data_IF_644289784191
#
_entry.id   IF_644289784191
#
_cell.length_a   1.000
_cell.length_b   1.000
_cell.length_c   1.000
_cell.angle_alpha   90.00
_cell.angle_beta   90.00
_cell.angle_gamma   90.00
#
_symmetry.space_group_name_H-M   'P 1'
#
loop_
_entity.id
_entity.type
_entity.pdbx_description
1 polymer ?
#
# COMPACT_ATOMS: atom_id res chain seq x y z
N UNK A 1 -59.38 -52.24 41.45
CA UNK A 1 -59.89 -51.43 40.31
C UNK A 1 -58.86 -51.52 38.96
N UNK A 2 -58.73 -52.47 38.64
CA UNK A 2 -60.07 -52.65 37.04
C UNK A 2 -59.91 -51.14 36.79
N UNK A 3 -59.13 -50.76 35.34
CA UNK A 3 -59.53 -51.34 34.21
C UNK A 3 -58.38 -50.56 32.57
N UNK A 4 -58.62 -51.42 32.23
CA UNK A 4 -57.77 -52.07 31.22
C UNK A 4 -58.46 -51.55 29.49
N UNK A 5 -57.87 -50.46 28.63
CA UNK A 5 -58.49 -50.57 27.42
C UNK A 5 -57.33 -50.47 26.20
N UNK A 6 -57.57 -51.13 25.64
CA UNK A 6 -56.98 -51.25 24.14
C UNK A 6 -56.95 -49.64 23.56
N UNK A 7 -55.57 -49.44 22.88
CA UNK A 7 -55.72 -48.95 21.74
C UNK A 7 -55.02 -49.08 20.47
N UNK A 8 -55.23 -49.79 19.26
CA UNK A 8 -54.32 -50.37 18.61
C UNK A 8 -53.71 -49.49 17.26
N UNK A 9 -52.57 -49.67 17.30
CA UNK A 9 -51.94 -48.76 16.04
C UNK A 9 -51.07 -49.66 15.10
N UNK A 10 -51.45 -49.96 14.33
CA UNK A 10 -51.18 -50.88 12.89
C UNK A 10 -49.49 -50.48 12.54
N UNK A 11 -48.65 -51.75 12.30
CA UNK A 11 -47.42 -51.75 11.41
C UNK A 11 -47.86 -51.59 9.64
N UNK A 12 -47.53 -50.81 9.58
CA UNK A 12 -47.93 -50.63 7.91
C UNK A 12 -46.19 -50.33 7.68
N UNK A 13 -45.83 -51.04 6.76
CA UNK A 13 -44.70 -51.29 6.12
C UNK A 13 -44.75 -51.00 4.67
N UNK A 14 -44.41 -49.36 4.36
CA UNK A 14 -44.70 -48.90 3.49
C UNK A 14 -42.99 -48.85 2.82
N UNK A 15 -42.91 -49.95 1.84
CA UNK A 15 -41.28 -49.86 0.66
C UNK A 15 -42.55 -48.73 0.16
N UNK A 16 -41.09 -47.92 0.13
CA UNK A 16 -41.33 -46.43 -0.74
C UNK A 16 -40.21 -47.06 -1.95
N UNK A 17 -40.69 -47.71 -2.65
CA UNK A 17 -40.61 -48.00 -4.29
C UNK A 17 -39.84 -46.66 -4.73
N UNK A 18 -39.05 -46.01 -4.57
CA UNK A 18 -38.36 -44.37 -5.26
C UNK A 18 -37.55 -44.63 -6.81
N UNK A 19 -38.49 -44.84 -7.31
CA UNK A 19 -38.18 -45.23 -8.86
C UNK A 19 -37.27 -44.32 -9.16
N UNK A 20 -36.01 -44.68 -9.88
CA UNK A 20 -34.57 -43.92 -10.08
C UNK A 20 -35.32 -43.96 -11.27
N UNK A 21 -35.70 -42.34 -11.73
CA UNK A 21 -35.78 -42.08 -12.96
C UNK A 21 -34.53 -42.06 -14.08
N UNK A 22 -34.16 -42.84 -14.75
CA UNK A 22 -33.00 -42.83 -15.69
C UNK A 22 -33.03 -41.93 -16.55
N UNK A 23 -32.29 -41.25 -17.23
CA UNK A 23 -32.09 -40.43 -18.40
C UNK A 23 -33.19 -40.44 -18.93
N UNK A 24 -34.19 -39.85 -19.31
CA UNK A 24 -35.16 -39.73 -20.89
C UNK A 24 -34.12 -38.96 -21.70
N UNK A 25 -34.02 -39.63 -22.85
CA UNK A 25 -33.18 -39.30 -24.01
C UNK A 25 -34.85 -39.09 -24.49
N UNK A 26 -35.44 -37.54 -24.89
CA UNK A 26 -36.28 -36.90 -25.77
C UNK A 26 -35.65 -35.62 -26.61
N UNK A 27 -35.06 -35.77 -27.68
CA UNK A 27 -34.93 -34.15 -28.49
C UNK A 27 -35.78 -33.30 -28.29
N UNK A 28 -36.08 -32.57 -27.32
CA UNK A 28 -36.80 -31.79 -27.37
C UNK A 28 -36.31 -30.37 -27.92
N UNK A 29 -37.04 -30.10 -29.11
CA UNK A 29 -37.16 -28.37 -30.06
C UNK A 29 -36.49 -27.68 -28.79
N UNK A 30 -35.66 -26.69 -28.85
CA UNK A 30 -35.68 -25.56 -28.23
C UNK A 30 -36.54 -24.55 -28.70
N UNK A 31 -37.12 -24.29 -27.39
CA UNK A 31 -38.38 -23.10 -27.41
C UNK A 31 -37.44 -21.38 -28.27
N UNK A 32 -38.53 -20.98 -29.06
CA UNK A 32 -38.09 -19.92 -29.66
C UNK A 32 -38.07 -18.33 -28.59
N UNK A 33 -38.04 -18.72 -27.18
CA UNK A 33 -38.44 -17.76 -26.74
C UNK A 33 -37.80 -17.89 -25.35
N UNK A 34 -36.56 -17.85 -24.64
CA UNK A 34 -35.57 -18.20 -23.34
C UNK A 34 -36.39 -17.58 -22.07
N UNK A 35 -36.31 -18.14 -21.04
CA UNK A 35 -36.92 -17.65 -19.98
C UNK A 35 -36.50 -17.78 -19.18
N UNK A 36 -35.19 -17.00 -18.45
CA UNK A 36 -34.08 -17.05 -17.81
C UNK A 36 -34.64 -17.21 -16.44
N UNK A 37 -35.18 -16.51 -16.02
CA UNK A 37 -36.35 -17.00 -14.78
C UNK A 37 -37.15 -17.93 -13.94
N UNK A 38 -37.15 -19.01 -15.27
CA UNK A 38 -38.00 -20.68 -15.04
C UNK A 38 -36.61 -21.16 -14.96
N UNK A 39 -35.41 -21.21 -15.16
CA UNK A 39 -34.39 -22.25 -14.91
C UNK A 39 -34.20 -22.28 -14.03
N UNK A 40 -33.71 -23.99 -13.72
CA UNK A 40 -33.80 -24.43 -12.60
C UNK A 40 -32.05 -23.54 -11.94
N UNK A 41 -31.44 -23.85 -10.82
CA UNK A 41 -30.32 -23.24 -10.15
C UNK A 41 -30.12 -24.55 -9.47
N UNK A 42 -29.27 -25.18 -10.33
CA UNK A 42 -28.72 -26.67 -9.75
C UNK A 42 -27.15 -26.04 -9.18
N UNK A 43 -27.41 -27.32 -8.14
CA UNK A 43 -25.87 -27.15 -7.45
C UNK A 43 -24.61 -28.19 -8.38
N UNK A 44 -23.69 -27.32 -8.87
CA UNK A 44 -22.98 -27.69 -10.00
C UNK A 44 -21.43 -27.54 -9.35
N UNK A 45 -20.69 -28.27 -8.90
CA UNK A 45 -19.58 -28.17 -8.30
C UNK A 45 -18.08 -28.11 -9.40
N UNK A 46 -18.37 -28.80 -10.74
CA UNK A 46 -17.71 -28.69 -12.04
C UNK A 46 -17.96 -27.60 -12.02
N UNK A 47 -18.30 -26.57 -12.17
CA UNK A 47 -19.17 -25.26 -13.25
C UNK A 47 -20.07 -25.09 -13.42
N UNK A 48 -20.89 -24.07 -14.60
CA UNK A 48 -21.98 -23.94 -15.09
C UNK A 48 -21.45 -23.85 -16.47
N UNK A 49 -22.32 -24.32 -17.18
CA UNK A 49 -22.00 -24.36 -18.69
C UNK A 49 -23.40 -23.93 -19.56
N UNK A 50 -23.88 -23.30 -20.64
CA UNK A 50 -25.15 -23.33 -20.94
C UNK A 50 -25.73 -24.59 -21.56
N UNK A 51 -27.13 -24.99 -21.63
CA UNK A 51 -27.72 -25.76 -21.99
C UNK A 51 -27.83 -25.86 -23.35
N UNK A 52 -28.35 -27.08 -24.14
CA UNK A 52 -28.25 -26.90 -25.88
C UNK A 52 -29.37 -25.98 -26.65
N UNK A 53 -30.01 -25.33 -25.66
CA UNK A 53 -30.37 -23.91 -26.27
C UNK A 53 -29.81 -22.85 -25.71
N UNK A 54 -28.74 -22.75 -25.17
CA UNK A 54 -27.81 -21.50 -24.78
C UNK A 54 -29.16 -20.99 -23.83
N UNK A 55 -29.76 -20.97 -23.43
CA UNK A 55 -30.91 -20.73 -22.13
C UNK A 55 -30.55 -20.69 -20.57
N UNK A 56 -31.06 -21.88 -19.93
CA UNK A 56 -30.54 -22.00 -18.98
C UNK A 56 -28.87 -22.64 -18.46
N UNK A 57 -28.57 -22.29 -17.20
CA UNK A 57 -27.17 -22.76 -16.88
C UNK A 57 -27.39 -23.98 -16.10
N UNK A 58 -26.55 -25.39 -16.79
CA UNK A 58 -26.51 -26.77 -16.21
C UNK A 58 -25.21 -26.94 -15.45
N UNK A 59 -24.83 -27.68 -15.19
CA UNK A 59 -23.38 -28.41 -14.67
C UNK A 59 -23.14 -29.02 -15.65
N UNK A 60 -22.09 -28.49 -15.93
CA UNK A 60 -20.57 -28.66 -16.57
C UNK A 60 -20.30 -30.49 -16.21
N UNK A 61 -19.50 -31.03 -17.05
CA UNK A 61 -18.62 -31.85 -16.71
C UNK A 61 -17.03 -31.73 -15.89
N UNK A 62 -17.18 -32.57 -14.59
CA UNK A 62 -16.11 -32.61 -13.93
C UNK A 62 -14.72 -32.97 -14.82
N UNK A 63 -13.64 -32.61 -14.41
CA UNK A 63 -12.38 -34.09 -14.39
C UNK A 63 -12.52 -35.54 -15.05
N UNK A 64 -12.13 -35.98 -15.92
CA UNK A 64 -12.37 -37.06 -15.77
C UNK A 64 -13.39 -37.75 -16.34
N UNK A 65 -14.62 -36.66 -16.45
CA UNK A 65 -16.08 -37.20 -17.31
C UNK A 65 -15.93 -37.58 -18.62
N UNK A 66 -16.86 -38.35 -18.96
CA UNK A 66 -16.91 -38.57 -20.71
C UNK A 66 -17.15 -37.36 -21.53
N UNK A 67 -17.19 -36.68 -22.50
CA UNK A 67 -17.33 -35.94 -23.35
C UNK A 67 -17.02 -36.25 -24.97
N UNK A 68 -17.57 -35.39 -25.67
CA UNK A 68 -17.20 -35.36 -27.15
C UNK A 68 -18.46 -36.06 -27.91
N UNK A 69 -18.81 -36.70 -27.41
CA UNK A 69 -20.43 -36.86 -27.75
C UNK A 69 -21.39 -35.87 -28.53
N UNK A 70 -22.10 -36.01 -29.43
CA UNK A 70 -23.37 -35.10 -29.83
C UNK A 70 -24.34 -34.57 -28.46
N UNK A 71 -24.40 -36.23 -27.58
CA UNK A 71 -24.94 -35.60 -26.23
C UNK A 71 -24.07 -35.14 -25.14
N UNK A 72 -23.38 -35.43 -25.21
CA UNK A 72 -22.74 -35.13 -23.67
C UNK A 72 -22.85 -33.45 -23.86
N UNK A 73 -22.67 -33.11 -22.20
CA UNK A 73 -22.81 -32.05 -21.90
C UNK A 73 -21.02 -31.08 -21.67
N UNK A 74 -20.66 -29.65 -22.34
CA UNK A 74 -19.72 -29.64 -22.02
C UNK A 74 -18.41 -29.49 -21.08
N UNK A 75 -17.17 -29.67 -21.31
CA UNK A 75 -16.32 -29.76 -19.92
C UNK A 75 -16.41 -28.39 -19.61
N UNK A 76 -16.37 -28.10 -18.09
CA UNK A 76 -16.33 -27.19 -16.75
C UNK A 76 -14.84 -26.31 -17.16
N UNK A 77 -15.29 -24.94 -16.37
CA UNK A 77 -14.11 -24.23 -16.61
C UNK A 77 -12.78 -24.43 -16.81
N UNK A 78 -11.80 -24.50 -17.49
CA UNK A 78 -10.37 -25.19 -17.10
C UNK A 78 -10.41 -25.92 -17.69
N UNK A 79 -11.08 -26.88 -18.01
CA UNK A 79 -10.86 -28.40 -18.40
C UNK A 79 -11.10 -28.14 -20.32
N UNK A 80 -10.66 -29.49 -21.12
CA UNK A 80 -10.81 -29.81 -22.37
C UNK A 80 -11.03 -31.27 -22.83
N UNK A 81 -11.79 -31.27 -23.91
CA UNK A 81 -12.35 -32.99 -24.19
C UNK A 81 -11.39 -33.24 -24.55
N UNK A 82 -10.07 -33.75 -23.81
CA UNK A 82 -9.27 -34.79 -24.38
C UNK A 82 -9.15 -35.77 -24.83
N UNK A 83 -8.75 -37.29 -26.31
CA UNK A 83 -8.64 -38.43 -25.69
C UNK A 83 -6.99 -38.74 -24.71
N UNK A 84 -7.44 -39.99 -23.77
CA UNK A 84 -6.52 -40.14 -23.10
C UNK A 84 -5.28 -40.78 -23.48
N UNK A 85 -5.13 -40.87 -24.90
CA UNK A 85 -3.94 -41.22 -25.96
C UNK A 85 -3.33 -40.11 -27.12
N UNK A 86 -3.69 -38.64 -26.02
CA UNK A 86 -2.80 -37.59 -26.37
C UNK A 86 -1.40 -37.33 -25.95
N UNK A 87 -0.32 -37.13 -26.91
CA UNK A 87 1.49 -37.26 -26.36
C UNK A 87 1.66 -36.14 -24.79
N UNK A 88 1.94 -37.12 -23.88
CA UNK A 88 2.79 -36.50 -22.55
C UNK A 88 2.44 -38.24 -21.87
N UNK A 89 3.00 -39.41 -22.01
CA UNK A 89 2.90 -40.51 -21.09
C UNK A 89 4.20 -41.10 -21.68
N UNK A 90 4.82 -42.16 -20.88
CA UNK A 90 6.19 -42.22 -21.09
C UNK A 90 5.38 -44.18 -21.21
N UNK A 91 5.81 -44.48 -22.26
CA UNK A 91 6.00 -45.62 -23.12
C UNK A 91 5.06 -46.92 -22.24
N UNK A 92 4.19 -47.38 -22.98
CA UNK A 92 3.72 -49.04 -23.35
C UNK A 92 3.01 -49.38 -24.31
N UNK A 93 4.01 -50.45 -24.74
CA UNK A 93 3.21 -51.67 -25.43
C UNK A 93 2.87 -51.86 -26.66
N UNK A 94 2.98 -52.08 -27.61
CA UNK A 94 2.54 -52.68 -28.84
C UNK A 94 1.43 -53.80 -28.84
N UNK A 95 -0.21 -53.91 -28.47
CA UNK A 95 -1.25 -54.15 -28.67
C UNK A 95 -2.34 -53.59 -28.82
N UNK A 96 -2.95 -53.65 -30.37
CA UNK A 96 -3.85 -53.03 -30.69
C UNK A 96 -5.79 -53.14 -30.10
N UNK A 97 -6.76 -52.22 -30.29
CA UNK A 97 -7.85 -52.43 -30.95
C UNK A 97 -8.52 -51.13 -31.31
N UNK A 98 -8.75 -50.55 -32.40
CA UNK A 98 -9.64 -49.45 -32.69
C UNK A 98 -10.97 -49.47 -32.05
N UNK A 99 -11.45 -48.89 -30.45
CA UNK A 99 -12.20 -48.58 -29.65
C UNK A 99 -12.42 -47.24 -30.47
N UNK A 100 -13.51 -46.79 -30.04
CA UNK A 100 -13.79 -45.18 -30.20
C UNK A 100 -13.57 -45.10 -29.58
N UNK A 101 -12.00 -43.95 -29.43
CA UNK A 101 -11.67 -43.05 -28.59
C UNK A 101 -12.48 -42.05 -27.28
N UNK A 102 -13.02 -42.88 -26.12
CA UNK A 102 -13.86 -42.07 -25.41
C UNK A 102 -13.12 -41.11 -24.99
N UNK A 103 -13.12 -39.42 -25.57
CA UNK A 103 -12.64 -38.66 -24.62
C UNK A 103 -13.05 -38.11 -23.03
N UNK A 104 -12.40 -37.39 -22.53
CA UNK A 104 -12.88 -37.37 -21.17
C UNK A 104 -12.21 -35.80 -21.25
N UNK A 105 -12.91 -35.01 -20.25
CA UNK A 105 -12.50 -33.68 -19.61
C UNK A 105 -11.17 -33.46 -18.69
N UNK A 106 -10.45 -32.79 -19.46
CA UNK A 106 -8.59 -32.82 -19.14
C UNK A 106 -8.46 -31.30 -18.67
N UNK A 107 -7.77 -31.25 -17.56
CA UNK A 107 -7.62 -29.92 -17.11
C UNK A 107 -6.26 -29.39 -18.14
N UNK A 108 -6.10 -28.31 -18.63
CA UNK A 108 -5.62 -27.78 -19.54
C UNK A 108 -3.97 -27.50 -19.02
N UNK A 109 -4.00 -26.95 -17.45
CA UNK A 109 -2.83 -27.21 -16.42
C UNK A 109 -2.57 -28.39 -15.76
N UNK A 110 -1.69 -29.46 -16.22
CA UNK A 110 -1.93 -30.34 -15.59
C UNK A 110 -0.62 -30.86 -14.38
N UNK A 111 -0.44 -29.44 -14.16
CA UNK A 111 0.55 -29.58 -12.70
C UNK A 111 0.10 -29.25 -11.50
N UNK A 112 0.57 -29.80 -10.25
CA UNK A 112 0.38 -30.38 -9.23
C UNK A 112 0.31 -28.71 -8.30
N UNK A 113 -0.92 -27.98 -7.94
CA UNK A 113 -0.73 -26.75 -7.24
C UNK A 113 -1.35 -26.60 -5.75
N UNK A 114 -0.56 -26.10 -4.51
CA UNK A 114 -1.07 -26.09 -3.80
C UNK A 114 -2.00 -25.35 -3.28
N UNK A 115 -2.98 -25.71 -2.51
CA UNK A 115 -4.13 -24.40 -2.12
C UNK A 115 -3.78 -24.17 -0.52
N UNK A 116 -4.70 -22.94 -0.73
CA UNK A 116 -4.76 -22.21 0.37
C UNK A 116 -5.41 -22.81 2.16
N UNK A 117 -5.56 -23.90 1.36
CA UNK A 117 -6.33 -25.11 2.87
C UNK A 117 -5.13 -25.80 2.57
N UNK A 118 -3.89 -25.73 2.79
CA UNK A 118 -2.70 -26.65 2.76
C UNK A 118 -2.71 -27.76 2.17
N UNK A 119 -3.88 -28.12 1.07
CA UNK A 119 -3.83 -29.37 0.27
C UNK A 119 -3.15 -30.14 -1.21
N UNK A 120 -2.91 -30.21 -1.34
CA UNK A 120 -1.81 -30.91 -2.70
C UNK A 120 -3.04 -30.96 -3.72
N UNK A 121 -3.49 -30.31 -4.53
CA UNK A 121 -4.59 -30.88 -5.70
C UNK A 121 -3.55 -30.95 -7.00
N UNK A 122 -3.98 -31.89 -7.73
CA UNK A 122 -3.29 -33.03 -9.41
C UNK A 122 -3.32 -31.68 -9.89
N UNK A 123 -4.32 -30.79 -10.39
CA UNK A 123 -4.06 -29.62 -10.99
C UNK A 123 -4.89 -29.00 -10.72
N UNK A 124 -4.99 -27.35 -11.20
CA UNK A 124 -5.53 -26.03 -11.00
C UNK A 124 -7.23 -26.44 -10.63
N UNK A 125 -7.58 -26.95 -11.64
CA UNK A 125 -9.34 -27.63 -11.96
C UNK A 125 -9.82 -28.51 -10.53
N UNK A 126 -9.01 -29.31 -10.42
CA UNK A 126 -9.05 -30.08 -8.92
C UNK A 126 -9.48 -28.98 -7.98
N UNK A 127 -8.64 -28.05 -7.85
CA UNK A 127 -8.88 -26.96 -6.68
C UNK A 127 -9.62 -26.25 -6.85
N UNK A 128 -10.14 -25.64 -8.47
CA UNK A 128 -11.47 -24.83 -8.08
C UNK A 128 -12.32 -25.30 -8.12
N UNK A 129 -13.06 -26.67 -8.33
CA UNK A 129 -13.92 -27.90 -8.11
C UNK A 129 -13.84 -28.07 -6.73
N UNK A 130 -12.77 -27.86 -6.04
CA UNK A 130 -12.73 -28.10 -4.15
C UNK A 130 -13.53 -26.53 -3.86
N UNK A 131 -12.67 -25.68 -4.22
CA UNK A 131 -13.26 -24.54 -3.47
C UNK A 131 -14.75 -24.16 -3.56
N UNK A 132 -15.40 -24.42 -5.13
CA UNK A 132 -16.28 -24.04 -5.33
C UNK A 132 -17.38 -25.45 -4.31
N UNK A 133 -17.18 -26.53 -4.17
CA UNK A 133 -17.99 -27.18 -3.06
C UNK A 133 -17.89 -26.82 -1.77
N UNK A 134 -16.25 -25.85 -1.33
CA UNK A 134 -16.44 -25.37 0.01
C UNK A 134 -17.36 -24.00 0.41
N UNK A 135 -17.27 -22.97 -0.80
CA UNK A 135 -18.57 -22.49 -0.80
C UNK A 135 -19.73 -22.53 -0.78
N UNK A 136 -20.26 -23.61 -1.28
CA UNK A 136 -21.53 -24.28 -1.42
C UNK A 136 -21.77 -25.27 0.24
N UNK A 137 -20.78 -25.37 0.85
CA UNK A 137 -20.80 -25.46 2.08
C UNK A 137 -20.23 -24.28 3.26
N UNK A 138 -20.35 -23.00 2.93
CA UNK A 138 -20.49 -21.66 3.68
C UNK A 138 -18.96 -21.74 3.89
N UNK A 139 -18.12 -22.31 3.46
CA UNK A 139 -16.71 -22.50 3.81
C UNK A 139 -15.73 -21.15 2.73
N UNK A 140 -14.56 -20.82 3.55
CA UNK A 140 -13.61 -19.67 2.50
C UNK A 140 -13.99 -20.65 1.17
N UNK A 141 -13.43 -19.98 0.19
CA UNK A 141 -13.00 -20.02 -1.34
C UNK A 141 -11.04 -20.92 -1.21
N UNK A 142 -11.24 -21.37 -1.90
CA UNK A 142 -9.76 -22.18 -1.85
C UNK A 142 -8.84 -21.43 -2.54
N UNK A 143 -7.78 -20.81 -2.86
CA UNK A 143 -7.31 -20.40 -3.85
C UNK A 143 -5.75 -21.24 -3.92
N UNK A 144 -5.58 -20.42 -5.07
CA UNK A 144 -3.67 -21.20 -5.45
C UNK A 144 -2.97 -20.52 -4.29
N UNK A 145 -2.14 -20.93 -3.55
CA UNK A 145 -0.95 -21.08 -2.77
C UNK A 145 0.11 -20.01 -3.64
N UNK A 146 0.79 -21.77 -4.14
CA UNK A 146 1.73 -21.90 -4.75
C UNK A 146 1.60 -22.63 -6.13
N UNK A 147 2.51 -22.60 -7.07
CA UNK A 147 2.89 -23.81 -8.24
C UNK A 147 3.26 -24.83 -7.47
N UNK A 148 2.75 -25.77 -8.07
CA UNK A 148 3.97 -27.12 -7.22
C UNK A 148 2.91 -28.25 -6.33
N UNK A 149 3.48 -29.01 -5.79
CA UNK A 149 2.48 -29.60 -4.77
C UNK A 149 3.15 -28.92 -3.31
N UNK A 150 1.68 -28.70 -2.43
CA UNK A 150 2.09 -28.28 -1.33
C UNK A 150 3.08 -28.80 -0.25
N UNK A 151 4.36 -28.52 0.25
CA UNK A 151 4.89 -29.37 0.86
C UNK A 151 4.58 -30.97 1.60
N UNK A 152 5.01 -31.93 1.14
CA UNK A 152 4.42 -32.82 1.42
C UNK A 152 5.32 -33.58 3.08
N UNK A 153 4.37 -33.28 4.40
CA UNK A 153 4.74 -33.29 5.65
C UNK A 153 4.82 -32.18 6.25
N UNK A 154 4.65 -31.73 7.71
CA UNK A 154 4.40 -30.24 8.30
C UNK A 154 5.67 -29.55 7.28
N UNK A 155 6.45 -28.46 6.67
CA UNK A 155 7.52 -27.73 7.37
C UNK A 155 7.39 -27.90 9.00
N UNK A 156 8.84 -27.97 9.28
CA UNK A 156 9.10 -27.98 10.73
C UNK A 156 9.11 -26.80 11.70
N UNK A 157 7.49 -27.48 11.85
CA UNK A 157 6.80 -26.14 11.65
C UNK A 157 5.13 -26.63 12.17
N UNK A 158 5.40 -27.12 13.72
CA UNK A 158 4.64 -26.90 14.65
C UNK A 158 3.55 -26.26 14.78
N UNK A 159 2.17 -26.82 14.09
CA UNK A 159 0.95 -25.71 14.06
C UNK A 159 0.79 -25.76 15.23
N UNK A 160 1.05 -26.03 16.73
CA UNK A 160 1.28 -25.55 18.21
C UNK A 160 2.09 -25.19 18.32
N UNK A 161 3.13 -24.59 17.52
CA UNK A 161 4.37 -24.00 18.35
C UNK A 161 4.21 -22.45 18.30
N UNK A 162 4.43 -22.17 19.60
CA UNK A 162 4.01 -20.62 19.56
C UNK A 162 5.20 -19.53 18.34
N UNK A 163 6.05 -19.99 18.04
CA UNK A 163 6.58 -19.35 16.91
C UNK A 163 5.71 -19.31 16.02
N UNK A 164 5.15 -20.31 15.39
CA UNK A 164 4.29 -19.94 13.88
C UNK A 164 2.88 -19.02 14.57
N UNK A 165 2.56 -19.58 15.86
CA UNK A 165 0.91 -18.93 16.21
C UNK A 165 0.97 -17.05 16.26
N UNK A 166 2.21 -17.02 16.94
CA UNK A 166 2.23 -15.53 17.34
C UNK A 166 2.98 -14.55 17.02
N UNK A 167 3.96 -15.15 16.21
CA UNK A 167 4.87 -14.50 15.00
C UNK A 167 4.42 -13.23 14.32
N UNK A 168 3.07 -12.61 14.64
CA UNK A 168 2.13 -12.11 13.96
C UNK A 168 2.91 -10.66 13.34
N UNK A 169 3.94 -9.96 14.19
CA UNK A 169 4.94 -8.82 13.88
C UNK A 169 5.71 -9.14 12.37
N UNK A 170 6.17 -10.75 12.16
CA UNK A 170 7.00 -11.18 11.09
C UNK A 170 6.25 -11.50 9.63
N UNK A 171 4.71 -11.52 10.57
CA UNK A 171 4.15 -11.53 9.47
C UNK A 171 3.81 -10.49 8.25
N UNK A 172 3.72 -9.15 9.29
CA UNK A 172 3.34 -7.80 8.46
C UNK A 172 4.45 -7.42 7.91
N UNK A 173 5.94 -7.33 8.60
CA UNK A 173 7.21 -6.78 8.09
C UNK A 173 7.27 -7.74 6.84
N UNK A 174 7.16 -9.22 6.30
CA UNK A 174 7.58 -9.91 5.19
C UNK A 174 6.53 -9.45 4.44
N UNK A 175 4.78 -9.24 4.75
CA UNK A 175 4.39 -8.27 3.36
C UNK A 175 4.69 -7.01 3.01
N UNK A 176 5.12 -6.27 4.06
CA UNK A 176 5.67 -4.46 4.05
C UNK A 176 6.77 -4.42 3.42
N UNK A 177 7.76 -4.91 4.15
CA UNK A 177 9.01 -4.98 3.93
C UNK A 177 9.28 -4.60 2.10
N UNK A 178 8.88 -5.37 0.91
CA UNK A 178 8.93 -4.84 -0.31
C UNK A 178 8.65 -3.29 -1.21
N UNK A 179 7.65 -2.63 -0.32
CA UNK A 179 7.12 -1.39 -0.54
C UNK A 179 8.12 -0.14 0.27
N UNK A 180 8.85 -0.63 1.19
CA UNK A 180 9.64 0.38 2.36
C UNK A 180 10.77 0.14 1.20
N UNK A 181 11.46 1.83 1.29
CA UNK A 181 12.87 2.51 0.67
C UNK A 181 13.33 3.15 1.41
N UNK A 182 14.76 3.08 0.75
CA UNK A 182 16.11 3.76 1.39
C UNK A 182 15.91 4.66 0.58
N UNK A 183 16.24 6.21 1.06
CA UNK A 183 16.17 7.38 0.46
C UNK A 183 17.37 8.04 1.16
N UNK A 184 18.56 8.41 -0.07
CA UNK A 184 19.35 8.91 0.19
C UNK A 184 19.54 10.49 -0.92
N UNK A 185 19.35 11.75 0.02
CA UNK A 185 20.30 12.98 -0.67
C UNK A 185 21.60 13.00 -0.67
N UNK A 186 22.35 12.96 -2.00
CA UNK A 186 23.70 13.37 -1.71
C UNK A 186 24.29 14.45 -2.53
N UNK A 187 25.52 14.70 -2.67
CA UNK A 187 25.88 15.81 -3.60
C UNK A 187 27.00 15.32 -4.37
N UNK A 188 27.06 15.49 -6.04
CA UNK A 188 28.21 14.62 -6.37
C UNK A 188 29.07 16.29 -6.65
N UNK A 189 30.33 16.27 -5.84
CA UNK A 189 31.58 16.85 -5.96
C UNK A 189 32.17 17.12 -6.80
N UNK A 190 31.96 18.47 -7.73
CA UNK A 190 32.54 18.71 -9.50
C UNK A 190 33.80 18.49 -9.82
N UNK A 191 34.52 18.25 -9.14
CA UNK A 191 36.44 18.19 -9.08
C UNK A 191 36.57 16.79 -8.79
N UNK A 192 36.27 16.02 -8.18
CA UNK A 192 36.24 15.11 -7.55
C UNK A 192 35.32 13.69 -7.83
N UNK A 193 34.38 14.13 -8.22
CA UNK A 193 33.45 13.04 -8.52
C UNK A 193 32.79 12.06 -7.61
N UNK A 194 33.08 12.93 -6.07
CA UNK A 194 33.01 11.95 -4.82
C UNK A 194 31.29 12.22 -4.87
N UNK A 195 30.39 11.27 -4.11
CA UNK A 195 29.07 11.46 -3.50
C UNK A 195 29.51 11.72 -2.32
N UNK A 196 28.72 13.05 -1.75
CA UNK A 196 28.69 13.73 -0.23
C UNK A 196 27.31 12.95 0.33
N UNK A 197 26.88 12.24 0.96
CA UNK A 197 25.18 12.09 1.48
C UNK A 197 25.27 13.33 2.48
N UNK A 198 24.41 14.10 2.03
CA UNK A 198 23.72 15.33 2.60
C UNK A 198 22.63 14.99 3.32
N UNK A 199 21.20 13.88 3.35
CA UNK A 199 20.65 13.71 4.31
C UNK A 199 20.20 11.68 3.69
N UNK A 200 19.69 10.71 4.51
CA UNK A 200 19.44 9.86 4.36
C UNK A 200 18.12 9.09 5.26
N UNK A 201 17.42 8.58 4.69
CA UNK A 201 16.65 7.87 5.55
C UNK A 201 15.49 6.85 4.93
N UNK A 202 14.26 6.78 5.61
CA UNK A 202 13.30 6.02 4.57
C UNK A 202 12.47 6.42 4.13
N UNK A 203 11.02 5.39 3.35
CA UNK A 203 10.05 6.15 3.02
C UNK A 203 9.47 4.82 2.31
N UNK A 204 8.31 5.01 1.90
CA UNK A 204 7.33 3.68 1.66
C UNK A 204 6.49 4.44 0.14
N UNK A 205 6.29 3.36 -0.57
CA UNK A 205 5.37 3.63 -2.01
C UNK A 205 4.11 3.14 -1.88
N UNK A 206 3.08 4.79 -2.35
CA UNK A 206 2.16 4.51 -2.18
C UNK A 206 1.15 4.65 -3.80
N UNK A 207 1.88 4.44 -4.27
CA UNK A 207 1.07 4.47 -5.99
C UNK A 207 2.35 3.02 -6.77
N UNK A 208 1.78 2.73 -7.50
CA UNK A 208 2.15 1.81 -8.61
C UNK A 208 3.53 2.19 -9.39
N UNK A 209 2.81 3.54 -9.71
CA UNK A 209 3.41 4.60 -11.01
C UNK A 209 4.57 4.83 -10.14
N UNK A 210 5.07 4.74 -8.91
CA UNK A 210 6.15 4.80 -8.08
C UNK A 210 6.47 6.97 -7.25
N UNK A 211 5.41 7.01 -6.74
CA UNK A 211 4.81 7.84 -6.17
C UNK A 211 5.41 7.69 -4.81
N UNK A 212 6.51 8.20 -3.86
CA UNK A 212 6.81 7.88 -2.31
C UNK A 212 6.51 8.61 -1.34
N UNK A 213 6.21 8.13 -0.21
CA UNK A 213 5.82 9.40 1.07
C UNK A 213 7.03 9.25 1.79
N UNK A 214 7.77 10.10 2.62
CA UNK A 214 8.90 10.23 2.90
C UNK A 214 8.57 11.48 4.22
N UNK A 215 9.64 11.64 4.76
CA UNK A 215 9.67 13.32 5.81
C UNK A 215 10.03 14.13 4.72
N UNK A 216 9.79 15.48 5.32
CA UNK A 216 10.49 16.63 4.47
C UNK A 216 11.91 16.59 4.96
N UNK A 217 12.78 16.59 6.47
CA UNK A 217 13.97 16.99 6.01
C UNK A 217 14.63 16.01 5.85
N UNK A 218 13.65 14.33 5.09
CA UNK A 218 14.95 13.24 4.32
C UNK A 218 15.41 14.27 3.05
N UNK A 219 14.32 14.85 2.68
CA UNK A 219 14.52 15.32 1.26
C UNK A 219 14.86 16.82 0.86
N UNK A 220 15.16 17.18 2.11
CA UNK A 220 16.00 18.84 2.36
C UNK A 220 17.08 18.99 2.71
N UNK A 221 17.94 19.48 2.49
CA UNK A 221 19.62 19.09 3.06
C UNK A 221 19.37 21.01 4.19
N UNK A 222 19.79 20.46 5.48
CA UNK A 222 19.83 22.09 5.98
C UNK A 222 21.10 22.82 6.16
N UNK A 223 22.00 22.46 5.01
CA UNK A 223 23.01 23.27 4.54
C UNK A 223 22.93 24.05 3.35
N UNK A 224 23.55 25.23 3.28
CA UNK A 224 23.56 25.60 1.72
C UNK A 224 24.87 24.99 1.08
N UNK A 225 24.29 23.74 0.25
CA UNK A 225 25.69 23.62 -0.48
C UNK A 225 25.77 23.95 -2.42
N UNK A 226 26.76 24.29 -2.24
CA UNK A 226 27.25 24.42 -3.64
C UNK A 226 26.83 23.66 -4.60
N UNK A 227 25.89 23.33 -5.42
CA UNK A 227 26.21 22.06 -6.29
C UNK A 227 24.39 22.01 -6.22
N UNK A 228 24.20 20.58 -7.14
CA UNK A 228 22.51 20.51 -7.28
C UNK A 228 22.82 19.22 -6.59
N UNK A 229 21.89 18.97 -5.67
CA UNK A 229 21.45 17.95 -4.89
C UNK A 229 20.72 16.97 -5.26
N UNK A 230 20.87 15.81 -5.35
CA UNK A 230 20.04 14.74 -6.32
C UNK A 230 19.26 13.89 -5.30
N UNK A 231 18.52 13.22 -5.23
CA UNK A 231 17.94 12.14 -4.46
C UNK A 231 17.99 10.62 -5.13
N UNK A 232 18.59 9.48 -4.46
CA UNK A 232 17.98 8.40 -5.05
C UNK A 232 17.24 7.59 -4.21
N UNK A 233 16.87 7.00 -4.95
CA UNK A 233 15.54 5.53 -3.54
C UNK A 233 16.78 4.49 -3.84
N UNK A 234 16.58 3.23 -3.01
CA UNK A 234 17.00 2.17 -3.57
C UNK A 234 15.86 1.32 -2.74
N UNK A 235 15.31 0.17 -3.91
CA UNK A 235 14.12 -0.72 -3.36
C UNK A 235 14.77 -1.78 -2.48
N UNK A 236 13.77 -2.67 -1.67
CA UNK A 236 13.94 -4.07 -1.12
C UNK A 236 14.85 -5.02 -1.84
N UNK A 237 14.84 -4.68 -3.16
CA UNK A 237 15.08 -5.67 -3.98
C UNK A 237 16.81 -5.21 -4.40
N UNK A 238 17.24 -4.47 -4.13
CA UNK A 238 18.25 -3.65 -4.56
C UNK A 238 18.50 -2.90 -5.67
N UNK A 239 17.23 -2.45 -6.48
CA UNK A 239 17.17 -1.46 -7.54
C UNK A 239 16.98 -0.01 -6.99
N UNK A 240 17.73 0.53 -7.69
CA UNK A 240 18.15 1.63 -7.35
C UNK A 240 17.41 3.05 -8.87
N UNK A 241 16.79 4.16 -8.09
CA UNK A 241 15.82 4.89 -8.84
C UNK A 241 16.62 6.27 -8.64
N UNK A 242 17.01 7.79 -9.82
CA UNK A 242 16.75 8.81 -9.39
C UNK A 242 15.08 8.90 -9.22
N UNK A 243 15.15 10.18 -8.24
CA UNK A 243 13.97 10.40 -7.88
C UNK A 243 13.94 12.23 -7.70
N UNK A 244 12.67 12.58 -7.96
CA UNK A 244 12.55 14.07 -8.18
C UNK A 244 11.51 14.13 -6.44
N UNK A 245 11.60 15.45 -6.25
CA UNK A 245 10.66 15.84 -5.47
C UNK A 245 9.67 16.53 -6.29
N UNK A 246 8.45 16.04 -5.73
CA UNK A 246 7.01 16.41 -6.31
C UNK A 246 6.48 17.53 -5.47
N UNK A 247 6.02 17.26 -4.22
CA UNK A 247 5.72 18.58 -3.16
C UNK A 247 6.42 17.91 -1.99
N UNK A 248 6.11 19.09 -1.21
CA UNK A 248 7.06 19.33 0.63
C UNK A 248 5.97 20.15 1.14
N UNK A 249 5.88 19.81 2.34
CA UNK A 249 5.16 20.57 3.42
C UNK A 249 6.26 20.43 4.53
N UNK A 250 6.90 21.91 4.84
CA UNK A 250 7.66 21.86 5.94
C UNK A 250 7.20 21.83 7.18
N UNK A 251 6.23 22.44 7.23
CA UNK A 251 5.19 23.00 8.40
C UNK A 251 4.60 20.77 9.22
N UNK A 252 4.43 20.17 8.49
CA UNK A 252 4.16 19.33 8.75
C UNK A 252 5.15 18.16 8.51
N UNK A 253 6.20 18.00 8.08
CA UNK A 253 6.99 17.27 7.97
C UNK A 253 6.94 16.54 6.62
N UNK A 254 6.28 16.96 5.83
CA UNK A 254 5.48 15.48 4.86
C UNK A 254 6.35 15.99 3.51
N UNK A 255 6.78 14.88 2.73
CA UNK A 255 7.43 15.28 1.31
C UNK A 255 6.91 13.86 0.93
N UNK A 256 6.54 14.28 -0.77
CA UNK A 256 6.49 12.87 -2.00
C UNK A 256 7.46 13.91 -2.57
N UNK A 257 7.81 11.94 -2.93
CA UNK A 257 8.95 12.26 -4.25
C UNK A 257 8.74 10.87 -5.10
N UNK A 258 8.86 11.25 -6.74
CA UNK A 258 8.59 10.58 -7.49
C UNK A 258 9.74 9.85 -8.14
N UNK A 259 9.80 8.38 -8.46
CA UNK A 259 10.68 7.74 -9.02
C UNK A 259 9.92 7.03 -10.54
N UNK A 260 10.97 6.79 -11.52
CA UNK A 260 9.75 6.44 -12.83
C UNK A 260 10.49 4.58 -13.07
N UNK A 261 9.29 3.97 -12.57
CA UNK A 261 10.37 2.37 -12.71
C UNK A 261 9.39 1.86 -13.95
N UNK A 262 10.53 0.63 -14.30
CA UNK A 262 9.75 0.13 -15.72
C UNK A 262 8.70 -0.63 -14.95
N UNK A 263 8.78 -1.47 -14.02
CA UNK A 263 7.87 -2.40 -13.60
C UNK A 263 6.72 -1.48 -12.45
N UNK A 264 5.73 -2.38 -12.41
CA UNK A 264 4.62 -1.69 -11.19
C UNK A 264 5.73 -2.05 -9.64
N UNK A 265 5.26 -1.17 -9.02
CA UNK A 265 6.02 -1.80 -7.82
C UNK A 265 4.86 -1.72 -6.50
N UNK A 266 5.63 -2.78 -5.64
CA UNK A 266 4.60 -3.04 -4.28
C UNK A 266 4.42 -1.73 -4.03
N UNK A 267 2.78 -1.44 -3.37
CA UNK A 267 2.59 -0.18 -2.79
C UNK A 267 1.76 -0.42 -0.99
N UNK A 268 2.08 0.15 -0.14
CA UNK A 268 1.19 0.15 0.88
C UNK A 268 -0.20 1.34 1.00
N UNK A 269 -0.93 0.97 1.54
CA UNK A 269 -2.20 1.77 1.66
C UNK A 269 -2.11 2.41 2.59
N UNK A 270 -2.87 3.70 2.56
CA UNK A 270 -2.85 4.33 3.86
C UNK A 270 -4.23 4.14 4.72
N UNK A 271 -3.85 3.89 6.08
CA UNK A 271 -5.47 3.43 7.29
C UNK A 271 -5.69 5.02 7.15
N UNK A 272 -6.80 4.37 8.38
CA UNK A 272 -7.60 5.58 9.13
C UNK A 272 -6.81 5.96 10.32
N UNK A 273 -5.98 7.13 10.50
CA UNK A 273 -5.37 7.36 11.84
C UNK A 273 -6.40 7.59 12.88
N UNK A 274 -7.35 8.23 12.53
CA UNK A 274 -8.98 8.69 13.44
C UNK A 274 -9.23 7.19 14.39
N UNK A 275 -9.01 6.01 13.69
CA UNK A 275 -9.54 4.89 14.18
C UNK A 275 -8.65 3.90 15.10
N UNK A 276 -7.24 4.57 15.28
CA UNK A 276 -6.31 4.26 16.23
C UNK A 276 -7.18 3.85 18.09
N UNK A 277 -6.33 3.22 18.33
CA UNK A 277 -6.57 2.62 19.74
C UNK A 277 -5.37 2.67 20.47
N UNK A 278 -5.93 3.64 22.22
CA UNK A 278 -4.43 3.33 22.82
C UNK A 278 -4.00 1.76 23.22
N UNK A 279 -3.04 1.40 22.51
CA UNK A 279 -2.70 0.07 22.97
C UNK A 279 -2.56 -1.03 21.70
N UNK A 280 -2.47 -0.47 21.07
CA UNK A 280 -3.02 -1.00 19.57
C UNK A 280 -1.06 -1.20 19.35
N UNK A 281 -1.21 -2.56 18.36
CA UNK A 281 0.22 -2.90 18.11
C UNK A 281 0.60 -2.14 16.85
N UNK A 282 1.98 -1.73 16.88
CA UNK A 282 2.34 -1.04 15.76
C UNK A 282 3.71 -1.42 15.14
N UNK A 283 4.32 -1.75 13.76
CA UNK A 283 5.07 -2.07 13.24
C UNK A 283 6.10 -0.62 12.89
N UNK A 284 7.36 0.11 13.25
CA UNK A 284 7.86 1.07 12.43
C UNK A 284 8.81 0.22 11.92
N UNK A 285 8.70 0.63 10.52
CA UNK A 285 9.41 -0.11 9.25
C UNK A 285 10.30 0.84 8.42
N UNK A 286 11.64 0.79 8.58
CA UNK A 286 12.72 1.46 7.70
C UNK A 286 13.80 0.84 6.93
N UNK A 287 14.32 1.26 6.16
CA UNK A 287 15.62 0.67 5.36
C UNK A 287 16.90 1.60 5.78
N UNK A 288 17.45 1.75 6.92
CA UNK A 288 18.29 2.37 7.47
C UNK A 288 19.52 2.53 6.05
N UNK A 289 19.82 1.14 5.15
CA UNK A 289 20.56 1.05 4.38
C UNK A 289 19.84 0.22 3.07
N UNK A 290 20.34 -0.16 2.00
CA UNK A 290 20.32 -0.94 0.77
C UNK A 290 19.94 -2.23 1.11
N UNK A 291 18.60 -2.81 0.88
CA UNK A 291 18.76 -4.62 1.45
C UNK A 291 18.46 -4.60 3.06
N UNK A 292 18.58 -3.53 4.10
CA UNK A 292 18.48 -3.73 4.92
C UNK A 292 17.39 -3.13 5.88
N UNK A 293 16.45 -4.41 6.70
CA UNK A 293 15.27 -3.60 6.87
C UNK A 293 15.36 -3.32 7.98
N UNK A 294 15.41 -1.99 8.97
CA UNK A 294 15.29 -2.04 10.68
C UNK A 294 13.72 -2.05 10.68
N UNK A 295 13.50 -2.97 11.79
CA UNK A 295 11.92 -2.92 12.57
C UNK A 295 12.07 -2.89 13.78
N UNK A 296 11.14 -2.03 14.27
CA UNK A 296 10.44 -1.92 15.46
C UNK A 296 9.43 -2.09 15.61
N UNK A 297 8.82 -2.43 17.00
CA UNK A 297 7.57 -2.88 17.27
C UNK A 297 7.11 -2.14 18.48
N UNK A 298 5.97 -1.93 18.89
CA UNK A 298 5.21 -1.10 19.98
C UNK A 298 4.00 -0.94 20.24
N UNK A 299 3.36 -0.61 20.98
CA UNK A 299 2.06 0.07 20.57
C UNK A 299 1.55 1.40 20.80
N UNK A 300 0.26 1.72 19.81
CA UNK A 300 0.02 2.80 20.57
C UNK A 300 -0.02 3.88 21.62
N UNK A 301 0.60 4.24 22.21
CA UNK A 301 0.62 5.39 23.77
C UNK A 301 -0.35 6.16 23.50
N UNK A 302 -0.65 6.82 22.08
CA UNK A 302 -1.84 8.12 22.52
C UNK A 302 -2.18 8.78 20.76
N UNK A 303 -3.31 7.74 20.22
CA UNK A 303 -3.71 8.32 19.01
C UNK A 303 -3.62 10.07 19.04
N UNK A 304 -3.67 10.78 19.23
CA UNK A 304 -3.71 12.55 19.27
C UNK A 304 -2.98 12.93 20.54
N UNK A 305 -1.55 13.18 20.17
CA UNK A 305 -0.64 14.27 20.89
C UNK A 305 -0.44 15.49 20.79
N UNK A 306 -1.48 16.64 21.20
CA UNK A 306 -1.02 18.16 20.51
C UNK A 306 0.73 18.28 20.57
N UNK A 307 0.98 18.66 19.27
CA UNK A 307 1.94 18.95 19.37
C UNK A 307 2.54 20.35 20.21
N UNK A 308 1.83 20.85 20.96
CA UNK A 308 1.79 22.33 21.55
C UNK A 308 2.39 21.32 22.98
N UNK A 309 1.89 20.42 23.32
CA UNK A 309 2.02 19.80 24.94
C UNK A 309 3.57 18.95 24.50
N UNK A 310 4.13 18.88 23.14
CA UNK A 310 6.05 18.53 22.98
C UNK A 310 6.80 19.68 23.14
N UNK A 311 6.49 21.30 22.90
CA UNK A 311 7.31 21.97 23.47
C UNK A 311 7.34 22.70 21.73
N UNK A 312 6.67 21.58 20.93
CA UNK A 312 6.89 22.57 19.63
C UNK A 312 6.19 23.72 19.08
N UNK A 313 6.59 25.08 19.59
CA UNK A 313 6.11 26.09 18.96
C UNK A 313 5.74 25.97 17.27
N UNK A 314 4.33 26.46 17.14
CA UNK A 314 3.59 26.63 16.14
C UNK A 314 3.28 25.18 15.92
N UNK A 315 3.39 23.85 15.87
CA UNK A 315 2.66 22.90 15.60
C UNK A 315 1.67 22.59 16.04
N UNK A 316 0.17 22.95 14.84
CA UNK A 316 -1.23 22.67 14.96
C UNK A 316 -1.44 21.57 14.73
N UNK A 317 -0.52 20.41 15.03
CA UNK A 317 -0.30 18.97 14.69
C UNK A 317 -0.34 17.92 15.58
N UNK A 318 -1.41 17.57 15.33
CA UNK A 318 -1.47 15.86 16.31
C UNK A 318 -0.41 14.81 15.93
N UNK A 319 0.26 14.51 16.97
CA UNK A 319 0.91 13.14 16.42
C UNK A 319 0.21 11.84 17.18
N UNK A 320 0.74 10.86 16.93
CA UNK A 320 0.92 9.28 17.01
C UNK A 320 2.00 9.07 17.84
N UNK A 321 1.71 9.54 19.36
CA UNK A 321 2.69 8.62 20.10
C UNK A 321 2.92 7.13 20.39
N UNK A 322 4.41 6.58 19.91
CA UNK A 322 4.34 5.50 20.06
C UNK A 322 5.73 4.97 21.09
N UNK A 323 5.44 3.97 21.46
CA UNK A 323 7.37 3.32 22.34
C UNK A 323 7.54 3.01 21.21
N UNK A 324 7.20 2.35 20.31
CA UNK A 324 8.27 1.26 18.65
C UNK A 324 9.29 2.77 18.57
N UNK A 325 10.21 1.82 18.53
CA UNK A 325 11.67 2.84 18.77
C UNK A 325 11.86 3.42 17.25
N UNK A 326 11.84 4.87 17.36
CA UNK A 326 11.99 5.01 16.37
C UNK A 326 13.82 6.09 16.25
N UNK A 327 14.07 6.07 14.73
CA UNK A 327 15.54 5.95 14.85
C UNK A 327 15.85 7.02 13.25
N UNK A 328 16.94 7.21 12.87
CA UNK A 328 17.87 7.71 11.60
C UNK A 328 17.00 6.59 10.34
N UNK A 329 17.38 5.13 10.96
CA UNK A 329 17.29 4.38 9.80
C UNK A 329 15.79 4.14 9.42
N UNK A 330 14.79 4.66 10.59
CA UNK A 330 13.31 4.26 9.82
C UNK A 330 12.18 5.65 10.05
N UNK A 331 12.96 6.73 10.19
CA UNK A 331 12.91 8.31 10.22
C UNK A 331 12.36 8.31 8.69
N UNK A 332 10.98 8.73 7.62
CA UNK A 332 10.54 8.62 6.86
C UNK A 332 9.54 7.47 6.39
N UNK A 333 10.43 6.07 6.76
CA UNK A 333 9.30 4.80 6.86
C UNK A 333 7.97 5.06 7.29
N UNK A 334 7.35 3.73 7.11
CA UNK A 334 5.59 4.20 7.45
C UNK A 334 6.07 3.41 9.07
N UNK A 335 4.75 4.23 9.54
CA UNK A 335 4.32 3.59 10.72
C UNK A 335 2.62 2.48 10.63
N UNK A 336 2.59 0.82 10.48
CA UNK A 336 1.99 0.60 10.72
C UNK A 336 1.64 -0.77 11.19
N UNK A 337 0.04 -0.53 11.02
CA UNK A 337 -1.36 -1.36 12.10
C UNK A 337 -0.63 -2.79 11.76
N UNK A 338 -1.15 -3.88 12.70
CA UNK A 338 -1.31 -5.32 12.68
C UNK A 338 -2.70 -6.22 11.36
N UNK A 339 -3.80 -4.94 11.95
CA UNK A 339 -5.41 -5.96 11.69
C UNK A 339 -5.44 -5.92 9.99
N UNK A 340 -5.23 -4.77 9.80
CA UNK A 340 -5.41 -3.85 7.87
C UNK A 340 -4.06 -4.25 7.32
N UNK A 341 -2.99 -3.89 8.27
CA UNK A 341 -1.70 -3.75 7.19
C UNK A 341 -1.26 -2.56 6.69
N UNK A 342 -2.20 -1.58 7.38
CA UNK A 342 -2.49 -0.24 6.55
C UNK A 342 -1.32 0.66 7.13
N UNK A 343 -1.19 1.62 6.41
CA UNK A 343 0.05 2.81 6.83
C UNK A 343 -0.99 3.78 7.96
N UNK A 344 -0.76 3.97 9.01
CA UNK A 344 -1.31 4.91 10.03
C UNK A 344 -0.49 5.88 10.56
N UNK A 345 1.11 6.14 9.99
CA UNK A 345 1.66 7.06 9.83
C UNK A 345 2.94 7.33 9.63
N UNK A 346 3.96 8.21 9.35
CA UNK A 346 4.83 8.53 8.88
C UNK A 346 6.02 8.80 10.27
N UNK A 347 7.00 7.61 10.67
CA UNK A 347 7.72 7.67 11.65
C UNK A 347 8.60 8.99 11.40
N UNK A 348 8.88 9.92 12.70
CA UNK A 348 9.26 11.04 12.39
C UNK A 348 10.44 12.03 13.32
N UNK A 349 9.94 11.21 14.45
CA UNK A 349 10.95 11.82 15.60
C UNK A 349 10.81 11.00 17.22
N UNK A 350 11.79 11.01 18.02
CA UNK A 350 12.13 10.24 18.82
C UNK A 350 12.44 11.33 20.41
N UNK A 351 11.68 11.56 21.19
CA UNK A 351 11.86 12.71 21.98
C UNK A 351 12.90 11.63 23.22
N UNK A 352 12.46 11.04 23.81
CA UNK A 352 13.29 10.08 24.53
C UNK A 352 13.09 8.31 24.91
N UNK A 353 13.51 8.04 25.33
CA UNK A 353 13.54 6.07 25.40
C UNK A 353 11.77 6.11 25.60
N UNK A 354 11.40 5.15 24.82
CA UNK A 354 9.81 5.01 25.16
C UNK A 354 9.16 5.61 24.22
N UNK A 355 9.49 6.78 24.32
CA UNK A 355 8.54 7.75 23.41
C UNK A 355 8.93 8.51 22.09
N UNK A 356 8.37 7.85 21.05
CA UNK A 356 8.42 7.51 19.83
C UNK A 356 7.20 8.42 18.87
N UNK A 357 7.35 9.42 17.99
CA UNK A 357 6.26 10.41 17.28
C UNK A 357 6.22 10.15 15.81
N UNK A 358 5.30 9.70 15.36
CA UNK A 358 4.41 9.93 14.03
C UNK A 358 3.30 10.33 13.51
N UNK A 359 3.57 11.14 12.37
CA UNK A 359 2.81 12.38 11.59
C UNK A 359 1.37 10.70 11.38
N UNK A 360 0.12 11.08 11.40
CA UNK A 360 -1.28 10.37 11.38
C UNK A 360 -1.28 10.40 9.72
N UNK A 361 -1.57 9.33 9.31
CA UNK A 361 -1.94 9.18 8.01
C UNK A 361 -3.20 10.06 7.49
N UNK A 362 -3.76 10.40 8.00
CA UNK A 362 -5.01 11.05 7.74
C UNK A 362 -4.67 12.80 7.70
N UNK A 363 -3.84 13.25 8.38
CA UNK A 363 -2.93 14.11 7.45
C UNK A 363 -1.80 14.08 5.89
N UNK A 364 -1.38 12.92 6.10
CA UNK A 364 -1.01 12.95 5.05
C UNK A 364 -1.89 12.79 3.71
N UNK A 365 -2.86 12.08 3.88
CA UNK A 365 -4.22 12.30 2.93
C UNK A 365 -4.51 13.50 2.71
N UNK A 366 -4.73 14.31 3.51
CA UNK A 366 -4.64 15.87 3.39
C UNK A 366 -3.57 16.61 2.41
N UNK A 367 -2.69 15.88 2.57
CA UNK A 367 -1.52 16.83 2.27
C UNK A 367 -1.14 16.70 0.35
N UNK A 368 -1.65 14.50 0.18
CA UNK A 368 -1.85 14.31 -1.11
C UNK A 368 -3.10 15.00 -1.71
N UNK A 369 -3.98 14.97 -0.93
CA UNK A 369 -5.35 15.60 -1.73
C UNK A 369 -4.98 17.85 -2.38
N UNK A 370 -4.24 17.96 -1.10
CA UNK A 370 -3.93 19.80 -1.27
C UNK A 370 -3.04 19.77 -2.41
N UNK A 371 -1.81 18.74 -2.46
CA UNK A 371 -0.73 19.28 -3.55
C UNK A 371 -1.11 18.88 -5.08
N UNK A 372 -1.98 17.75 -5.40
CA UNK A 372 -3.28 18.09 -6.08
C UNK A 372 -4.17 19.07 -7.07
N UNK A 373 -4.51 19.84 -5.69
CA UNK A 373 -5.32 20.84 -6.17
C UNK A 373 -4.43 22.24 -6.25
N UNK A 374 -3.07 22.51 -5.32
CA UNK A 374 -2.14 23.53 -5.73
C UNK A 374 -1.20 23.66 -7.15
N UNK A 375 -1.67 22.11 -8.03
CA UNK A 375 -1.20 22.30 -9.03
C UNK A 375 -2.05 23.33 -9.97
N UNK A 376 -2.66 23.72 -9.73
CA UNK A 376 -3.87 24.61 -10.26
C UNK A 376 -3.91 25.95 -9.72
N UNK A 377 -3.12 26.48 -8.65
CA UNK A 377 -3.17 27.85 -8.44
C UNK A 377 -1.85 28.03 -7.28
N UNK A 378 -1.09 29.08 -7.98
CA UNK A 378 -0.55 29.93 -7.17
C UNK A 378 1.24 29.95 -6.66
N UNK A 379 2.18 30.50 -7.68
CA UNK A 379 3.46 30.17 -7.20
C UNK A 379 4.07 31.01 -6.20
N UNK A 380 4.73 31.34 -4.69
CA UNK A 380 5.37 31.80 -4.46
C UNK A 380 5.82 30.65 -3.06
N UNK A 381 6.67 30.91 -2.60
CA UNK A 381 7.36 30.02 -1.97
C UNK A 381 8.53 30.90 -1.10
N UNK A 382 8.44 31.74 0.26
CA UNK A 382 8.90 32.95 1.62
C UNK A 382 9.47 31.82 2.46
N UNK A 383 10.48 32.20 2.98
CA UNK A 383 11.04 31.37 4.64
C UNK A 383 11.39 32.69 4.80
N UNK A 384 11.12 32.92 6.40
CA UNK A 384 11.93 33.60 7.32
C UNK A 384 12.24 33.02 8.60
N UNK A 385 13.44 33.65 9.04
CA UNK A 385 14.04 33.41 10.82
C UNK A 385 12.84 34.71 11.48
N UNK A 386 13.47 33.95 12.17
CA UNK A 386 12.51 34.41 13.71
C UNK A 386 13.94 35.11 14.71
N UNK A 387 13.71 36.49 15.10
CA UNK A 387 13.92 37.38 16.36
C UNK A 387 15.43 37.15 16.52
N UNK A 388 16.12 36.06 16.75
CA UNK A 388 17.28 35.20 17.45
C UNK A 388 18.53 35.91 16.54
N UNK A 389 18.30 36.31 15.31
CA UNK A 389 19.32 37.06 14.30
C UNK A 389 19.82 38.06 14.70
N UNK A 390 18.72 38.84 14.41
CA UNK A 390 18.81 40.47 14.73
C UNK A 390 19.73 41.04 15.65
N UNK A 391 19.61 40.37 16.72
CA UNK A 391 20.63 41.33 18.28
C UNK A 391 22.43 40.06 17.88
N UNK A 392 22.26 39.20 17.31
CA UNK A 392 23.45 38.99 17.01
C UNK A 392 23.96 39.71 15.70
N UNK A 393 23.38 39.56 14.51
CA UNK A 393 23.78 41.04 13.65
C UNK A 393 23.83 42.36 13.98
N UNK A 394 23.10 42.88 15.15
CA UNK A 394 23.68 44.37 15.57
C UNK A 394 24.81 44.06 16.49
N UNK A 395 25.29 43.03 16.83
CA UNK A 395 26.94 42.59 17.86
C UNK A 395 28.13 42.47 16.58
N UNK A 396 27.48 42.18 15.66
CA UNK A 396 28.80 41.99 14.02
C UNK A 396 28.53 42.93 12.58
N UNK A 397 27.59 43.83 13.06
CA UNK A 397 28.02 45.18 11.92
C UNK A 397 27.60 46.49 12.91
N UNK A 398 28.44 47.20 12.76
CA UNK A 398 28.66 48.48 13.82
C UNK A 398 27.70 49.46 12.67
N UNK A 399 27.48 49.35 11.32
CA UNK A 399 26.19 50.20 11.02
C UNK A 399 25.11 49.84 10.52
N UNK A 400 24.13 48.91 11.44
CA UNK A 400 23.45 48.26 11.49
C UNK A 400 22.78 49.41 12.47
N UNK A 401 21.37 50.19 12.38
CA UNK A 401 21.02 51.28 12.88
C UNK A 401 20.25 50.65 14.10
N UNK A 402 20.63 51.55 15.16
CA UNK A 402 20.21 51.49 16.80
C UNK A 402 18.85 51.67 16.74
N UNK A 403 17.87 52.35 15.69
CA UNK A 403 16.67 52.80 15.70
C UNK A 403 15.52 50.84 15.12
N UNK A 404 16.07 50.03 14.44
CA UNK A 404 15.70 49.38 13.94
C UNK A 404 15.65 48.47 15.32
N UNK A 405 14.06 47.88 15.53
CA UNK A 405 13.70 47.04 16.92
C UNK A 405 12.72 45.99 16.38
N UNK A 406 12.29 45.68 14.57
CA UNK A 406 11.93 44.51 14.00
C UNK A 406 11.93 45.23 13.03
N UNK A 407 11.96 43.40 11.98
CA UNK A 407 11.78 43.56 10.73
C UNK A 407 12.43 41.70 10.38
N UNK A 408 12.24 41.91 9.05
CA UNK A 408 12.06 40.28 8.31
C UNK A 408 13.61 40.68 7.08
N UNK A 409 14.37 39.38 8.04
CA UNK A 409 15.56 39.27 7.15
C UNK A 409 15.16 38.07 5.94
N UNK A 410 15.78 38.51 4.67
CA UNK A 410 15.29 37.69 3.18
C UNK A 410 16.43 36.64 3.56
N UNK A 411 16.18 35.55 3.49
CA UNK A 411 17.61 34.32 3.76
C UNK A 411 17.84 34.22 2.20
N UNK A 412 17.17 33.88 1.38
CA UNK A 412 16.60 33.72 0.24
C UNK A 412 15.88 33.66 -0.94
N UNK A 413 16.16 34.11 -2.24
CA UNK A 413 15.10 34.50 -3.53
C UNK A 413 15.00 33.20 -4.09
N UNK A 414 13.81 33.11 -4.63
CA UNK A 414 13.91 31.82 -5.85
C UNK A 414 13.74 32.40 -6.93
N UNK A 415 14.61 32.12 -7.98
CA UNK A 415 14.96 32.27 -9.38
C UNK A 415 13.40 32.62 -10.01
N UNK A 416 13.46 33.61 -10.86
CA UNK A 416 12.24 34.03 -11.68
C UNK A 416 10.98 34.19 -10.89
N UNK A 417 10.56 34.18 -9.25
CA UNK A 417 9.59 34.51 -8.16
C UNK A 417 9.38 36.31 -8.98
N UNK A 418 8.14 36.39 -8.48
CA UNK A 418 7.61 37.90 -7.98
C UNK A 418 8.89 38.61 -7.08
N UNK A 419 9.18 37.65 -5.82
CA UNK A 419 10.60 38.39 -5.35
C UNK A 419 11.78 38.88 -6.27
N UNK A 420 12.06 37.97 -7.24
CA UNK A 420 13.54 37.99 -7.89
C UNK A 420 12.69 39.31 -8.99
N UNK A 421 11.92 39.00 -9.44
CA UNK A 421 11.57 39.79 -10.72
C UNK A 421 11.80 41.55 -9.72
N UNK A 422 11.37 41.52 -8.47
CA UNK A 422 10.99 42.95 -7.90
C UNK A 422 12.00 43.60 -6.86
N UNK A 423 13.09 42.62 -7.62
CA UNK A 423 14.57 43.22 -7.04
C UNK A 423 15.10 43.06 -5.40
N UNK A 424 14.29 41.95 -4.98
CA UNK A 424 14.91 41.38 -3.44
C UNK A 424 15.94 40.68 -3.94
N UNK A 425 16.45 40.76 -2.64
CA UNK A 425 17.90 39.79 -2.65
C UNK A 425 17.74 39.09 -1.13
N UNK A 426 18.73 38.37 -1.30
CA UNK A 426 19.26 37.38 0.15
C UNK A 426 20.05 38.42 0.51
N UNK A 427 19.89 38.68 2.20
CA UNK A 427 20.36 39.69 2.92
C UNK A 427 20.12 40.96 3.32
N UNK A 428 18.81 41.09 2.65
CA UNK A 428 17.55 42.15 2.32
C UNK A 428 16.86 42.00 3.83
N UNK A 429 16.80 43.07 4.66
CA UNK A 429 15.57 43.56 5.51
C UNK A 429 14.27 44.56 5.59
N UNK A 430 13.49 43.52 5.38
CA UNK A 430 12.14 44.04 5.10
C UNK A 430 11.61 44.72 6.56
N UNK A 431 11.33 46.08 6.47
CA UNK A 431 11.01 46.73 7.49
C UNK A 431 9.84 47.19 7.37
N UNK A 432 8.64 47.11 6.50
CA UNK A 432 8.06 47.36 6.28
C UNK A 432 6.87 47.12 5.03
N UNK A 433 5.89 46.72 5.48
CA UNK A 433 4.60 46.08 4.22
C UNK A 433 3.38 46.97 4.45
N UNK A 434 3.38 47.40 2.49
CA UNK A 434 2.26 48.17 2.93
C UNK A 434 2.11 49.82 3.30
N UNK A 435 3.32 50.23 4.22
CA UNK A 435 3.30 51.29 4.88
C UNK A 435 3.26 51.41 6.20
N UNK A 436 3.07 50.32 6.60
CA UNK A 436 2.78 49.12 8.09
C UNK A 436 3.93 48.87 8.60
N UNK A 437 4.81 48.96 9.95
CA UNK A 437 5.70 48.49 10.04
C UNK A 437 5.15 46.62 10.29
N UNK A 438 6.59 46.41 9.96
CA UNK A 438 6.65 44.77 9.85
C UNK A 438 7.53 43.84 10.79
N UNK A 439 6.36 43.47 12.03
CA UNK A 439 6.85 42.82 13.47
C UNK A 439 7.18 41.39 13.91
N UNK A 440 6.67 41.01 12.32
CA UNK A 440 6.26 39.19 12.80
C UNK A 440 6.21 38.74 10.88
N UNK A 441 6.99 37.94 11.17
CA UNK A 441 6.50 36.95 9.74
C UNK A 441 5.13 36.78 9.21
N UNK A 442 4.28 36.77 10.30
CA UNK A 442 2.78 35.94 10.12
C UNK A 442 2.00 37.26 9.30
N UNK A 443 2.39 38.34 9.79
CA UNK A 443 2.22 40.03 9.11
C UNK A 443 2.38 39.86 7.35
N UNK A 444 3.44 39.29 7.43
CA UNK A 444 4.39 39.51 5.43
C UNK A 444 3.36 38.58 5.06
N UNK A 445 3.31 37.11 5.65
CA UNK A 445 3.00 35.59 4.93
C UNK A 445 0.99 36.30 4.91
N UNK A 446 0.47 36.67 5.82
CA UNK A 446 -0.84 36.88 5.88
C UNK A 446 -1.09 37.78 4.46
N UNK A 447 -0.24 38.78 4.12
CA UNK A 447 0.09 39.71 2.86
C UNK A 447 0.12 39.06 1.40
N UNK A 448 0.99 38.12 1.81
CA UNK A 448 0.90 37.32 0.68
C UNK A 448 0.18 35.97 0.34
N UNK A 449 -0.68 35.85 0.93
CA UNK A 449 -1.91 34.93 0.87
C UNK A 449 -3.31 35.94 -0.20
N UNK A 450 -3.71 37.40 0.68
CA UNK A 450 -4.27 38.39 -0.97
C UNK A 450 -3.44 38.38 -2.08
N UNK A 451 -4.95 38.74 -3.28
CA UNK A 451 -5.11 38.89 -4.84
C UNK A 451 -4.19 40.41 -5.07
N UNK A 452 -3.24 41.50 -4.44
CA UNK A 452 -3.00 42.16 -4.32
C UNK A 452 -1.42 42.64 -4.64
N UNK A 453 -1.33 43.84 -5.07
CA UNK A 453 0.16 43.97 -4.89
C UNK A 453 1.05 44.12 -3.75
N UNK A 454 1.95 44.02 -3.39
CA UNK A 454 2.75 44.39 -2.01
C UNK A 454 4.03 45.52 -1.71
N UNK A 455 3.08 46.46 -1.66
CA UNK A 455 4.51 47.81 -0.99
C UNK A 455 5.59 47.13 -0.23
N UNK A 456 6.78 47.05 -0.60
CA UNK A 456 7.66 46.74 0.34
C UNK A 456 8.98 47.75 0.64
N UNK A 457 8.92 47.84 2.38
CA UNK A 457 10.42 48.79 2.42
C UNK A 457 11.06 48.02 2.86
N UNK A 458 12.65 47.88 2.29
CA UNK A 458 13.53 46.90 2.09
C UNK A 458 14.89 47.63 2.34
N UNK A 459 15.74 47.24 3.16
CA UNK A 459 16.83 47.98 3.71
C UNK A 459 18.10 46.78 3.26
N UNK A 460 19.03 46.99 2.44
CA UNK A 460 20.00 46.42 1.76
C UNK A 460 21.21 46.68 2.77
N UNK A 461 21.60 45.50 3.49
CA UNK A 461 22.86 45.80 4.17
C UNK A 461 23.99 45.40 2.99
N UNK A 462 25.15 46.98 2.65
CA UNK A 462 26.06 46.65 2.13
C UNK A 462 27.26 45.51 2.58
N UNK A 463 27.18 44.41 2.43
CA UNK A 463 27.92 43.08 3.00
C UNK A 463 28.04 42.20 1.80
N UNK A 464 29.54 42.77 1.29
CA UNK A 464 30.45 41.38 0.26
C UNK A 464 30.48 39.92 1.36
N UNK A 465 29.66 39.27 1.23
CA UNK A 465 29.97 38.19 1.75
C UNK A 465 31.32 37.53 0.96
N UNK A 466 32.48 37.05 1.58
CA UNK A 466 33.55 35.91 1.21
C UNK A 466 33.31 34.39 1.93
#
# INVERSE_FOLDING_TARGET
MRVFLFAATVFLTHKLTGSVAGPESSSKKCSSQCVVSACPSPNCPSGYVPDRCNCCLVCSRGEDELCGRKNDRPCGDGLECRSPNAPNAPNKGPSGKRSSKRRLCQCKMGYKVCGSDGKTYGNVCRMKAASRKALQKEREAITQAHKGPCPSGPAPGHPNSPRYKFNFIADVVEKMAPAVVHIELFLRHPLFGRHVPLSSGSGFIISHSGLIVTNAHVVTAAATVTGRPQLRVQLHDGGAYEATVRDVDRKSDIATIKVNPQKKLPVLSLGRSSDLRPGEFVVAIGSPFALQNTVTTGIVSTAQRDGKELGIRDSDIDYIQTDAIINYGNSGGPLVNLVRREVIGINTLKVTAGISFAIPSDRIRRFLTESQHNKHSAGLSVCVCVRSNLINMKRQNPDFPDDVTSGVLVHQVIPESPAHRGGIEAGDVILKLNGRPLRTTDELQGALLGDGPLLLEVRQPHVVMQ
#
